data_IF_168492871955
#
_entry.id   IF_168492871955
#
_cell.length_a   1.000
_cell.length_b   1.000
_cell.length_c   1.000
_cell.angle_alpha   90.00
_cell.angle_beta   90.00
_cell.angle_gamma   90.00
#
_symmetry.space_group_name_H-M   'P 1'
#
loop_
_entity.id
_entity.type
_entity.pdbx_description
1 polymer ?
#
# COMPACT_ATOMS: atom_id res chain seq x y z
N UNK A 1 10.01 11.30 19.08
CA UNK A 1 9.18 10.82 19.53
C UNK A 1 10.22 9.21 19.08
N UNK A 2 10.69 8.84 19.70
CA UNK A 2 11.24 7.51 19.29
C UNK A 2 10.21 6.38 19.88
N UNK A 3 9.74 6.01 18.36
CA UNK A 3 8.85 4.67 18.32
C UNK A 3 10.11 3.27 18.77
N UNK A 4 9.92 3.06 19.83
CA UNK A 4 10.08 1.76 19.96
C UNK A 4 9.40 0.96 20.05
N UNK A 5 10.01 0.28 18.45
CA UNK A 5 8.72 -1.10 18.39
C UNK A 5 9.14 -2.46 19.34
N UNK A 6 8.13 -3.08 19.16
CA UNK A 6 8.84 -4.47 20.48
C UNK A 6 10.23 -5.36 20.05
N UNK A 7 11.24 -5.26 20.60
CA UNK A 7 12.24 -6.11 19.89
C UNK A 7 11.71 -7.64 20.08
N UNK A 8 12.05 -8.22 18.96
CA UNK A 8 11.30 -9.68 18.74
C UNK A 8 12.52 -10.35 18.39
N UNK A 9 13.21 -11.26 19.27
CA UNK A 9 14.25 -12.11 18.60
C UNK A 9 14.09 -13.21 18.14
N UNK A 10 14.34 -13.08 16.28
CA UNK A 10 13.73 -13.97 15.41
C UNK A 10 14.96 -15.06 15.20
N UNK A 11 15.08 -16.51 14.96
CA UNK A 11 15.63 -17.51 14.98
C UNK A 11 15.64 -18.15 13.08
N UNK A 12 16.33 -17.90 12.17
CA UNK A 12 16.22 -18.45 10.71
C UNK A 12 16.25 -20.10 11.20
N UNK A 13 15.07 -20.63 10.50
CA UNK A 13 14.67 -21.83 10.32
C UNK A 13 15.52 -22.88 9.15
N UNK A 14 16.19 -24.13 8.90
CA UNK A 14 16.53 -24.81 8.41
C UNK A 14 16.92 -24.66 7.16
N UNK A 15 16.16 -23.09 6.16
CA UNK A 15 16.61 -23.10 5.11
C UNK A 15 16.84 -21.65 4.97
N UNK A 16 17.11 -20.69 6.22
CA UNK A 16 17.45 -19.80 6.55
C UNK A 16 16.91 -18.70 6.54
N UNK A 17 15.58 -19.10 6.52
CA UNK A 17 14.19 -17.46 6.56
C UNK A 17 13.46 -17.44 7.71
N UNK A 18 13.55 -16.27 8.03
CA UNK A 18 13.10 -15.68 9.49
C UNK A 18 11.53 -15.08 8.51
N UNK A 19 10.74 -15.14 10.02
CA UNK A 19 9.77 -14.91 9.98
C UNK A 19 9.13 -13.59 10.62
N UNK A 20 9.15 -12.55 9.96
CA UNK A 20 8.57 -11.22 10.45
C UNK A 20 7.40 -11.70 11.23
N UNK A 21 6.41 -12.12 11.14
CA UNK A 21 4.81 -12.06 11.82
C UNK A 21 4.21 -10.36 11.43
N UNK A 22 3.71 -9.99 12.34
CA UNK A 22 3.78 -8.69 12.54
C UNK A 22 4.58 -6.99 12.68
N UNK A 23 5.81 -7.41 12.06
CA UNK A 23 6.45 -6.80 11.95
C UNK A 23 6.37 -6.46 10.47
N UNK A 24 6.23 -6.96 9.88
CA UNK A 24 5.48 -6.95 8.13
C UNK A 24 4.27 -6.76 8.08
N UNK A 25 3.25 -6.00 8.89
CA UNK A 25 1.94 -5.61 8.96
C UNK A 25 1.65 -4.35 7.99
N UNK A 26 1.37 -4.72 6.53
CA UNK A 26 1.11 -3.65 5.64
C UNK A 26 2.43 -3.37 4.76
N UNK A 27 3.46 -4.48 4.99
CA UNK A 27 4.13 -4.71 3.81
C UNK A 27 3.82 -5.41 2.57
N UNK A 28 3.78 -5.84 1.34
CA UNK A 28 3.44 -6.59 0.65
C UNK A 28 5.14 -7.16 0.07
N UNK A 29 5.48 -6.58 0.06
CA UNK A 29 7.55 -6.90 0.07
C UNK A 29 8.75 -5.98 0.91
N UNK A 30 9.44 -6.77 0.68
CA UNK A 30 10.75 -6.22 1.43
C UNK A 30 12.08 -5.83 0.74
N UNK A 31 12.44 -4.98 0.14
CA UNK A 31 13.98 -4.20 -0.02
C UNK A 31 14.85 -4.96 1.08
N UNK A 32 15.48 -5.94 0.32
CA UNK A 32 16.86 -6.29 1.70
C UNK A 32 18.32 -6.12 1.13
N UNK A 33 18.90 -5.68 1.84
CA UNK A 33 20.57 -5.15 2.02
C UNK A 33 21.33 -5.14 3.00
N UNK A 34 22.56 -5.16 2.42
CA UNK A 34 23.37 -4.87 3.49
C UNK A 34 24.14 -4.04 3.85
N UNK A 35 23.94 -3.28 5.12
CA UNK A 35 24.97 -2.18 5.21
C UNK A 35 26.59 -2.21 5.35
N UNK A 36 27.75 -0.81 5.30
CA UNK A 36 28.73 -1.13 5.16
C UNK A 36 29.26 -1.49 7.01
N UNK A 37 28.40 -1.95 7.59
CA UNK A 37 28.29 -2.01 9.24
C UNK A 37 28.06 -4.21 9.42
N UNK A 38 27.71 -4.58 8.19
CA UNK A 38 27.22 -6.24 8.29
C UNK A 38 25.77 -6.23 8.60
N UNK A 39 24.82 -5.33 8.30
CA UNK A 39 23.51 -5.59 8.90
C UNK A 39 22.76 -5.62 8.34
N UNK A 40 21.65 -6.62 8.22
CA UNK A 40 20.54 -6.61 7.61
C UNK A 40 20.02 -5.67 7.72
N UNK A 41 19.23 -5.18 6.42
CA UNK A 41 18.17 -3.61 6.66
C UNK A 41 17.34 -4.26 5.63
N UNK A 42 16.15 -4.62 6.25
CA UNK A 42 14.83 -4.64 5.28
C UNK A 42 13.79 -3.36 5.01
N UNK A 43 13.95 -2.60 4.25
CA UNK A 43 12.62 -1.46 3.53
C UNK A 43 11.13 -2.48 3.16
N UNK A 44 10.40 -2.21 3.95
CA UNK A 44 9.33 -2.51 3.33
C UNK A 44 8.34 -2.03 1.65
N UNK A 45 8.02 -2.45 1.68
CA UNK A 45 7.59 -2.13 0.11
C UNK A 45 5.82 -2.33 0.13
N UNK A 46 5.19 -1.77 -0.54
CA UNK A 46 3.58 -2.27 -0.80
C UNK A 46 3.59 -2.12 -2.52
N UNK A 47 2.82 -3.30 -2.90
CA UNK A 47 2.67 -3.72 -4.57
C UNK A 47 1.45 -2.79 -4.94
N UNK A 48 1.62 -2.18 -6.17
CA UNK A 48 0.36 -1.04 -6.59
C UNK A 48 0.31 -2.00 -8.32
N UNK A 49 -1.39 -2.52 -8.34
CA UNK A 49 -1.85 -2.96 -9.67
C UNK A 49 -1.06 -1.86 -10.79
N UNK A 50 -0.70 -2.52 -11.34
CA UNK A 50 -0.43 -1.92 -13.10
C UNK A 50 -1.04 -0.83 -13.71
N UNK A 51 -2.63 -0.85 -13.60
CA UNK A 51 -3.46 -0.11 -13.77
C UNK A 51 -3.94 0.86 -12.98
N UNK A 52 -3.41 0.69 -11.69
CA UNK A 52 -3.19 1.88 -11.06
C UNK A 52 -1.92 3.10 -10.52
N UNK A 53 -1.10 2.00 -11.39
CA UNK A 53 0.24 2.72 -10.92
C UNK A 53 0.35 4.56 -11.42
N UNK A 54 -0.05 4.51 -12.45
CA UNK A 54 -0.44 5.99 -13.20
C UNK A 54 -0.68 7.07 -12.24
N UNK A 55 -1.47 6.71 -11.07
CA UNK A 55 -2.25 7.78 -10.14
C UNK A 55 -0.82 8.60 -9.72
N UNK A 56 0.06 7.43 -9.29
CA UNK A 56 1.19 7.70 -8.62
C UNK A 56 2.36 8.60 -9.04
N UNK A 57 1.92 8.92 -10.43
CA UNK A 57 2.63 9.38 -11.36
C UNK A 57 2.18 10.89 -11.54
N UNK A 58 0.57 10.83 -11.71
CA UNK A 58 -0.13 11.99 -11.64
C UNK A 58 -0.54 12.73 -10.41
N UNK A 59 0.38 13.57 -9.59
CA UNK A 59 0.12 14.43 -8.85
C UNK A 59 -1.56 15.21 -8.72
N UNK A 60 -1.64 15.35 -10.26
CA UNK A 60 -3.04 16.51 -10.20
C UNK A 60 -4.24 15.58 -9.97
N UNK A 61 -4.29 13.81 -10.57
CA UNK A 61 -5.30 13.13 -10.31
C UNK A 61 -5.13 12.95 -8.82
N UNK A 62 -3.80 12.40 -8.78
CA UNK A 62 -4.15 12.18 -7.07
C UNK A 62 -4.68 13.05 -6.07
N UNK A 63 -4.47 14.54 -6.22
CA UNK A 63 -5.08 15.53 -5.58
C UNK A 63 -6.88 15.17 -6.06
N UNK A 64 -7.17 15.01 -6.72
CA UNK A 64 -8.47 15.01 -7.08
C UNK A 64 -9.05 13.99 -6.29
N UNK A 65 -8.38 13.41 -6.46
CA UNK A 65 -9.16 11.49 -5.73
C UNK A 65 -8.89 11.81 -4.07
N UNK A 66 -7.32 12.30 -3.80
CA UNK A 66 -7.95 12.73 -2.42
C UNK A 66 -8.70 13.81 -1.47
N UNK A 67 -8.94 14.51 -2.63
CA UNK A 67 -10.10 15.48 -1.87
C UNK A 67 -11.58 14.99 -2.17
N UNK A 68 -11.58 14.08 -3.40
CA UNK A 68 -13.10 13.23 -3.58
C UNK A 68 -13.36 12.44 -2.00
N UNK A 69 -12.36 11.57 -1.76
CA UNK A 69 -12.03 10.63 -0.35
C UNK A 69 -12.34 11.65 0.64
N UNK A 70 -12.13 12.58 1.29
CA UNK A 70 -12.31 13.70 2.26
C UNK A 70 -13.74 14.01 2.29
N UNK A 71 -14.01 14.58 0.97
CA UNK A 71 -15.27 15.46 1.01
C UNK A 71 -16.45 14.13 0.56
N UNK A 72 -16.20 12.88 0.42
CA UNK A 72 -17.14 11.91 0.34
C UNK A 72 -17.02 11.67 2.41
N UNK A 73 -15.94 11.75 2.44
CA UNK A 73 -15.99 11.45 4.57
C UNK A 73 -16.61 12.34 5.37
N UNK A 74 -16.84 13.65 4.39
CA UNK A 74 -17.46 15.09 5.13
C UNK A 74 -18.86 14.96 5.10
N UNK A 75 -19.69 14.17 3.92
CA UNK A 75 -20.61 14.16 3.53
C UNK A 75 -20.91 15.28 2.04
N UNK A 76 -19.82 15.72 2.13
CA UNK A 76 -19.86 17.11 1.14
C UNK A 76 -19.70 15.94 -0.56
N UNK A 77 -21.31 15.67 -0.44
CA UNK A 77 -21.37 15.02 -1.80
C UNK A 77 -22.75 15.30 -2.70
N UNK A 78 -22.70 15.27 -4.13
CA UNK A 78 -23.96 15.78 -4.63
C UNK A 78 -24.53 14.16 -5.30
N UNK A 79 -25.77 13.98 -4.73
CA UNK A 79 -26.27 12.73 -5.78
C UNK A 79 -26.44 13.16 -7.06
N UNK A 80 -26.31 11.78 -7.71
CA UNK A 80 -26.57 12.91 -9.44
C UNK A 80 -27.27 11.53 -9.99
N UNK A 81 -27.93 10.54 -9.05
CA UNK A 81 -28.27 9.58 -10.08
C UNK A 81 -27.29 7.98 -10.27
N UNK A 82 -28.27 7.35 -10.84
CA UNK A 82 -27.40 6.12 -11.56
C UNK A 82 -26.68 6.10 -12.41
N UNK A 83 -25.91 5.57 -12.79
CA UNK A 83 -25.73 5.62 -14.37
C UNK A 83 -25.65 3.93 -15.36
N UNK A 84 -26.55 3.30 -14.52
CA UNK A 84 -26.33 2.27 -15.05
C UNK A 84 -27.01 2.17 -16.22
N UNK A 85 -28.07 3.16 -16.84
CA UNK A 85 -28.69 3.30 -17.97
C UNK A 85 -27.59 3.67 -19.28
N UNK A 86 -26.38 3.81 -18.73
CA UNK A 86 -25.22 4.10 -20.35
C UNK A 86 -24.33 2.46 -19.78
N UNK A 87 -24.14 2.04 -18.95
CA UNK A 87 -23.41 0.99 -18.93
C UNK A 87 -24.07 -0.29 -20.42
N UNK A 88 -23.16 -0.63 -21.20
CA UNK A 88 -23.57 -1.39 -21.96
C UNK A 88 -23.72 -2.62 -21.37
N UNK A 89 -24.49 -3.51 -22.07
CA UNK A 89 -24.07 -5.01 -21.38
C UNK A 89 -23.12 -5.68 -22.64
N UNK A 90 -22.31 -6.47 -22.10
CA UNK A 90 -21.63 -6.83 -23.37
C UNK A 90 -21.97 -8.02 -23.65
N UNK A 91 -22.18 -8.13 -25.43
CA UNK A 91 -22.78 -9.17 -26.03
C UNK A 91 -22.09 -10.63 -25.63
N UNK A 92 -22.90 -11.71 -25.40
CA UNK A 92 -22.29 -12.58 -24.84
C UNK A 92 -21.69 -13.54 -25.92
#
# INVERSE_FOLDING_TARGET
MAVTEPRKSLRPDSKGRITLGSLAAGASSFKAYRDGKGRIILEPQVEVPAAEAWLWNNSEAMKAVQKGLKDSSEGRIVERGSFAEHAQEPDE
#
